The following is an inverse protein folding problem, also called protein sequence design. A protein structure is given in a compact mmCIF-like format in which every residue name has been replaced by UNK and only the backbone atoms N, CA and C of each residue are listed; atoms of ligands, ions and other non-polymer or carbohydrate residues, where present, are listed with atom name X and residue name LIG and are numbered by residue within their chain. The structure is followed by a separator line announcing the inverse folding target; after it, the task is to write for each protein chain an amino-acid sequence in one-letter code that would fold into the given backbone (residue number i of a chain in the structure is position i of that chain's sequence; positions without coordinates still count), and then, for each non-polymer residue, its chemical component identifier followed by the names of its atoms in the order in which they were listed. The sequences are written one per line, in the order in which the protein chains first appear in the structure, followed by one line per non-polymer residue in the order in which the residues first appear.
data_IF_374108510047
#
_entry.id   IF_374108510047
#
_cell.length_a   1.000
_cell.length_b   1.000
_cell.length_c   1.000
_cell.angle_alpha   90.00
_cell.angle_beta   90.00
_cell.angle_gamma   90.00
#
_symmetry.space_group_name_H-M   'P 1'
#
loop_
_entity.id
_entity.type
_entity.pdbx_description
1 polymer ?
#
# COMPACT_ATOMS: atom_id res chain seq x y z
N UNK A 1 -96.58 96.75 102.21
CA UNK A 1 -97.30 95.40 102.68
C UNK A 1 -96.36 94.71 103.60
N UNK A 2 -95.67 94.58 105.00
CA UNK A 2 -95.18 93.41 105.45
C UNK A 2 -93.89 93.08 105.28
N UNK A 3 -92.43 93.81 105.85
CA UNK A 3 -92.44 93.28 107.30
C UNK A 3 -91.52 92.12 107.51
N UNK A 4 -90.73 92.09 108.02
CA UNK A 4 -89.93 90.65 107.94
C UNK A 4 -88.46 90.69 108.66
N UNK A 5 -88.46 91.37 109.94
CA UNK A 5 -87.24 91.08 110.24
C UNK A 5 -86.23 89.65 110.30
N UNK A 6 -85.16 89.57 110.10
CA UNK A 6 -84.32 88.57 111.30
C UNK A 6 -82.75 89.49 111.07
N UNK A 7 -82.22 89.65 112.50
CA UNK A 7 -80.95 89.94 112.41
C UNK A 7 -80.42 88.83 113.11
N UNK A 8 -79.30 88.05 112.46
CA UNK A 8 -78.02 87.14 113.01
C UNK A 8 -76.83 87.66 112.76
N UNK A 9 -76.91 88.14 114.51
CA UNK A 9 -75.09 88.35 114.95
C UNK A 9 -74.17 88.01 114.00
N UNK A 10 -73.56 88.43 112.86
CA UNK A 10 -72.43 87.60 112.31
C UNK A 10 -71.00 87.55 113.14
N UNK A 11 -71.09 85.96 113.50
CA UNK A 11 -69.59 85.19 114.17
C UNK A 11 -68.70 85.62 112.82
N UNK A 12 -67.97 86.85 113.32
CA UNK A 12 -66.60 87.09 112.69
C UNK A 12 -66.11 85.84 112.97
N UNK A 13 -66.00 84.63 112.65
CA UNK A 13 -64.97 83.90 111.94
C UNK A 13 -63.70 84.50 111.27
N UNK A 14 -62.43 85.09 112.38
CA UNK A 14 -61.36 85.57 111.24
C UNK A 14 -61.13 84.16 110.19
N UNK A 15 -60.97 84.57 109.20
CA UNK A 15 -61.08 83.74 108.00
C UNK A 15 -59.45 83.14 108.22
N UNK A 16 -59.48 81.96 108.14
CA UNK A 16 -58.89 81.17 108.53
C UNK A 16 -57.85 81.46 107.47
N UNK A 17 -56.51 81.67 107.40
CA UNK A 17 -55.04 81.84 107.02
C UNK A 17 -55.16 80.96 106.14
N UNK A 18 -54.68 80.90 104.80
CA UNK A 18 -54.23 80.17 103.67
C UNK A 18 -52.59 80.10 104.08
N UNK A 19 -51.97 78.38 103.81
CA UNK A 19 -50.94 78.31 103.82
C UNK A 19 -50.18 78.72 102.42
N UNK A 20 -49.23 78.12 102.14
CA UNK A 20 -48.37 78.34 100.68
C UNK A 20 -47.86 76.99 100.42
N UNK A 21 -47.70 76.43 99.63
CA UNK A 21 -46.37 75.51 99.45
C UNK A 21 -46.30 75.07 97.73
N UNK A 22 -44.87 75.45 97.44
CA UNK A 22 -44.10 76.09 96.47
C UNK A 22 -45.03 76.93 95.44
N UNK A 23 -45.83 77.57 95.88
CA UNK A 23 -46.16 78.89 95.22
C UNK A 23 -47.69 78.74 94.62
N UNK A 24 -47.88 77.47 95.20
CA UNK A 24 -49.97 77.32 95.42
C UNK A 24 -50.72 77.74 96.88
N UNK A 25 -51.60 78.15 96.67
CA UNK A 25 -52.03 78.52 97.98
C UNK A 25 -52.73 77.36 98.15
N UNK A 26 -52.69 76.83 99.75
CA UNK A 26 -53.53 75.81 100.58
C UNK A 26 -54.69 76.20 101.36
N UNK A 27 -56.11 76.37 101.30
CA UNK A 27 -56.96 76.93 102.01
C UNK A 27 -56.59 76.01 103.33
N UNK A 28 -57.42 76.48 104.40
CA UNK A 28 -56.98 76.30 105.72
C UNK A 28 -58.36 75.48 105.64
N UNK A 29 -57.79 73.52 106.33
CA UNK A 29 -58.55 72.76 106.71
C UNK A 29 -58.10 71.30 105.08
N UNK A 30 -57.77 72.42 104.20
CA UNK A 30 -57.56 71.46 103.24
C UNK A 30 -55.87 70.77 102.97
N UNK A 31 -55.58 69.90 102.39
CA UNK A 31 -54.46 69.12 102.21
C UNK A 31 -53.70 69.15 100.87
N UNK A 32 -52.45 69.02 100.90
CA UNK A 32 -51.93 69.17 99.82
C UNK A 32 -51.06 67.47 100.14
N UNK A 33 -50.29 66.85 99.09
CA UNK A 33 -49.85 65.76 99.05
C UNK A 33 -48.29 66.40 98.80
N UNK A 34 -47.26 66.20 99.53
CA UNK A 34 -45.86 66.72 99.05
C UNK A 34 -45.16 65.51 99.24
N UNK A 35 -43.88 65.62 98.84
CA UNK A 35 -42.97 64.72 97.94
C UNK A 35 -41.13 64.78 98.91
N UNK A 36 -40.54 63.70 100.00
CA UNK A 36 -39.40 63.73 100.59
C UNK A 36 -38.01 64.27 99.62
N UNK A 37 -38.59 64.42 98.34
CA UNK A 37 -37.00 64.00 96.77
C UNK A 37 -38.16 64.35 96.11
N UNK A 38 -37.60 65.83 95.03
CA UNK A 38 -37.93 66.10 93.67
C UNK A 38 -38.03 64.63 92.70
N UNK A 39 -36.79 63.81 93.09
CA UNK A 39 -36.63 62.95 92.15
C UNK A 39 -36.49 61.71 92.92
N UNK A 40 -36.33 60.14 92.12
CA UNK A 40 -35.82 59.35 93.38
C UNK A 40 -35.58 58.04 91.75
N UNK A 41 -33.92 57.71 92.36
CA UNK A 41 -33.90 56.53 91.07
C UNK A 41 -34.84 55.53 90.41
N UNK A 42 -34.30 54.99 89.66
CA UNK A 42 -35.57 53.64 88.89
C UNK A 42 -35.57 52.58 89.85
N UNK A 43 -36.57 52.42 89.68
CA UNK A 43 -37.45 51.11 90.53
C UNK A 43 -37.57 51.36 91.90
N UNK A 44 -37.03 52.93 92.21
CA UNK A 44 -38.00 53.35 93.65
C UNK A 44 -39.53 53.87 93.51
N UNK A 45 -39.96 53.86 94.71
CA UNK A 45 -41.46 55.24 94.79
C UNK A 45 -40.63 56.62 95.57
N UNK A 46 -42.15 57.05 94.89
CA UNK A 46 -41.64 58.45 95.80
C UNK A 46 -42.49 58.57 96.64
N UNK A 47 -41.76 58.90 98.23
CA UNK A 47 -42.28 58.80 99.25
C UNK A 47 -43.24 60.17 99.58
N UNK A 48 -44.38 59.77 99.74
CA UNK A 48 -45.48 60.86 100.31
C UNK A 48 -45.68 60.92 100.96
N UNK A 49 -45.84 62.28 101.87
CA UNK A 49 -46.50 62.88 103.41
C UNK A 49 -47.94 63.63 102.94
N UNK A 50 -49.21 63.42 103.34
CA UNK A 50 -49.75 64.41 103.50
C UNK A 50 -50.32 65.72 104.33
N UNK A 51 -49.77 66.91 103.71
CA UNK A 51 -49.31 67.89 104.55
C UNK A 51 -50.49 68.93 104.79
N UNK A 52 -51.44 69.00 105.90
CA UNK A 52 -52.39 69.50 106.45
C UNK A 52 -52.28 71.34 106.50
N UNK A 53 -53.15 71.89 105.62
CA UNK A 53 -53.03 73.66 106.53
C UNK A 53 -54.39 74.15 107.56
N UNK A 54 -53.52 74.33 108.39
CA UNK A 54 -54.38 74.71 109.60
C UNK A 54 -53.83 76.39 110.12
N UNK A 55 -54.87 77.21 109.48
CA UNK A 55 -54.72 78.34 110.04
C UNK A 55 -53.21 79.45 109.59
N UNK A 56 -52.85 79.01 108.14
CA UNK A 56 -51.54 79.51 108.11
C UNK A 56 -50.33 78.73 108.57
N UNK A 57 -50.18 77.26 108.99
CA UNK A 57 -49.60 76.65 109.34
C UNK A 57 -49.21 75.51 108.80
N UNK A 58 -48.52 75.08 107.70
CA UNK A 58 -48.60 73.85 107.14
C UNK A 58 -47.72 72.40 107.88
N UNK A 59 -48.53 71.43 108.12
CA UNK A 59 -48.38 70.14 109.21
C UNK A 59 -47.27 69.99 108.14
N UNK A 60 -46.38 68.95 108.88
CA UNK A 60 -45.52 67.83 107.74
C UNK A 60 -43.85 68.30 107.80
N UNK A 61 -43.28 67.57 106.95
CA UNK A 61 -41.74 68.31 106.75
C UNK A 61 -41.35 68.04 105.13
N UNK A 62 -42.12 67.23 104.45
CA UNK A 62 -41.75 67.04 102.79
C UNK A 62 -41.83 68.15 102.01
N UNK A 63 -41.08 68.80 101.43
CA UNK A 63 -40.83 70.26 100.78
C UNK A 63 -41.02 70.12 99.21
N UNK A 64 -41.40 69.05 98.50
CA UNK A 64 -41.42 69.30 97.10
C UNK A 64 -42.90 68.87 96.82
N UNK A 65 -43.50 69.62 95.75
CA UNK A 65 -44.86 69.69 94.96
C UNK A 65 -44.83 68.37 93.93
N UNK A 66 -43.97 68.05 93.20
CA UNK A 66 -43.54 66.97 92.59
C UNK A 66 -42.20 65.94 92.73
N UNK A 67 -42.47 64.97 92.44
CA UNK A 67 -41.70 63.54 92.41
C UNK A 67 -41.45 62.71 90.90
N UNK A 68 -40.38 62.83 90.53
CA UNK A 68 -39.89 62.14 89.31
C UNK A 68 -39.12 60.85 89.67
N UNK A 69 -39.60 59.74 89.34
CA UNK A 69 -38.34 58.42 88.91
C UNK A 69 -37.80 58.72 87.91
N UNK A 70 -36.67 58.08 87.86
CA UNK A 70 -35.34 58.10 86.95
C UNK A 70 -36.09 57.15 86.06
N UNK A 71 -35.71 57.48 84.33
CA UNK A 71 -35.89 56.49 83.74
C UNK A 71 -34.93 54.99 83.70
N UNK A 72 -35.58 53.76 83.34
CA UNK A 72 -34.31 52.99 83.32
C UNK A 72 -33.52 52.86 82.33
N UNK A 73 -31.64 53.00 82.67
CA UNK A 73 -31.00 53.16 82.06
C UNK A 73 -30.90 52.01 80.73
N UNK A 74 -30.67 51.97 79.45
CA UNK A 74 -30.28 51.35 78.55
C UNK A 74 -28.85 50.71 78.25
N UNK A 75 -28.66 49.52 78.13
CA UNK A 75 -27.37 49.08 77.90
C UNK A 75 -26.74 49.29 76.24
N UNK A 76 -25.80 48.76 76.42
CA UNK A 76 -24.88 49.21 75.02
C UNK A 76 -24.17 48.53 74.39
N UNK A 77 -24.20 47.49 73.54
CA UNK A 77 -23.71 45.99 73.01
C UNK A 77 -23.37 46.60 71.75
N UNK A 78 -22.19 46.20 71.25
CA UNK A 78 -21.18 46.91 69.96
C UNK A 78 -21.86 48.03 69.29
N UNK A 79 -21.95 49.11 69.90
CA UNK A 79 -22.17 50.69 69.72
C UNK A 79 -23.90 50.68 69.71
N UNK A 80 -24.60 49.65 69.75
CA UNK A 80 -26.13 49.68 69.60
C UNK A 80 -26.81 49.81 71.33
N UNK A 81 -27.70 51.01 71.38
CA UNK A 81 -28.20 50.94 72.64
C UNK A 81 -29.75 49.67 72.78
N UNK A 82 -29.94 48.66 74.07
CA UNK A 82 -30.53 47.98 74.06
C UNK A 82 -31.24 48.57 75.04
N UNK A 83 -32.77 48.59 75.13
CA UNK A 83 -33.74 49.57 75.75
C UNK A 83 -33.70 48.62 77.08
N UNK A 84 -33.92 49.16 78.31
CA UNK A 84 -34.47 47.92 79.98
C UNK A 84 -35.10 47.27 79.18
N UNK A 85 -35.65 46.24 79.86
CA UNK A 85 -36.18 45.15 79.61
C UNK A 85 -36.30 44.26 78.13
N UNK A 86 -35.57 44.49 77.46
CA UNK A 86 -35.58 43.68 75.62
C UNK A 86 -34.67 42.99 75.67
N UNK A 87 -34.29 42.51 75.03
CA UNK A 87 -33.39 41.61 74.91
C UNK A 87 -32.68 41.39 73.02
N UNK A 88 -31.18 41.15 73.05
CA UNK A 88 -30.70 41.21 71.71
C UNK A 88 -30.11 39.65 71.44
N UNK A 89 -29.87 39.26 70.36
CA UNK A 89 -29.33 38.01 70.26
C UNK A 89 -27.83 38.75 70.17
N UNK A 90 -26.55 37.68 71.30
CA UNK A 90 -25.74 38.17 70.47
C UNK A 90 -24.82 36.51 70.59
N UNK A 91 -23.84 36.44 69.68
CA UNK A 91 -23.02 35.26 69.07
C UNK A 91 -21.66 34.78 70.27
N UNK A 92 -21.44 33.56 70.38
CA UNK A 92 -20.32 32.89 70.95
C UNK A 92 -18.61 34.17 70.03
N UNK A 93 -19.25 33.56 68.61
CA UNK A 93 -17.85 33.90 67.81
C UNK A 93 -18.17 34.96 67.04
N UNK A 94 -17.65 35.44 65.90
CA UNK A 94 -17.81 36.61 64.90
C UNK A 94 -17.56 35.87 63.62
N UNK A 95 -17.28 34.37 63.83
CA UNK A 95 -17.26 33.24 62.48
C UNK A 95 -16.73 32.07 62.47
N UNK A 96 -17.79 31.02 62.65
CA UNK A 96 -17.26 29.54 62.63
C UNK A 96 -16.93 28.86 61.30
N UNK A 97 -16.20 27.52 61.35
CA UNK A 97 -16.12 26.76 60.17
C UNK A 97 -16.88 25.92 59.34
N UNK A 98 -16.66 26.06 58.23
CA UNK A 98 -17.77 25.13 57.39
C UNK A 98 -18.39 23.69 58.00
N UNK A 99 -19.80 23.98 58.01
CA UNK A 99 -20.58 22.48 58.60
C UNK A 99 -20.90 22.93 60.49
N UNK A 100 -20.29 24.28 60.42
CA UNK A 100 -20.88 24.35 61.93
C UNK A 100 -21.99 25.12 61.98
N UNK A 101 -22.39 25.71 63.39
CA UNK A 101 -23.47 26.29 63.63
C UNK A 101 -22.94 27.68 64.21
N UNK A 102 -23.37 29.14 64.20
CA UNK A 102 -23.45 29.68 65.06
C UNK A 102 -23.91 29.68 66.28
N UNK A 103 -23.15 29.35 67.59
CA UNK A 103 -24.44 29.51 68.95
C UNK A 103 -24.24 30.87 69.25
N UNK A 104 -26.04 30.59 69.64
CA UNK A 104 -26.34 32.64 69.96
C UNK A 104 -26.66 32.14 71.78
N UNK A 105 -26.92 34.08 72.08
CA UNK A 105 -27.52 33.73 73.66
C UNK A 105 -28.15 34.94 73.56
N UNK A 106 -29.40 34.99 74.23
CA UNK A 106 -30.54 36.23 74.30
C UNK A 106 -30.22 36.69 75.25
N UNK A 107 -29.60 38.12 75.20
CA UNK A 107 -29.17 38.82 76.62
C UNK A 107 -30.03 40.23 76.52
N UNK A 108 -30.16 40.04 77.92
CA UNK A 108 -31.52 40.71 78.12
C UNK A 108 -30.97 42.01 79.21
N UNK A 109 -31.19 43.31 78.96
CA UNK A 109 -30.68 44.38 79.73
C UNK A 109 -31.77 44.75 80.78
N UNK A 110 -31.10 44.59 82.10
CA UNK A 110 -31.25 45.30 83.22
C UNK A 110 -31.11 46.25 83.77
N UNK A 111 -31.74 47.61 83.64
CA UNK A 111 -31.17 48.60 84.10
C UNK A 111 -29.87 48.94 83.67
N UNK A 112 -28.85 49.33 82.41
CA UNK A 112 -27.82 49.55 82.38
C UNK A 112 -26.89 48.34 82.29
N UNK A 113 -27.22 46.80 82.78
CA UNK A 113 -26.60 45.99 82.84
C UNK A 113 -27.22 44.76 81.82
N UNK A 114 -26.39 44.19 80.19
CA UNK A 114 -26.67 43.52 80.23
C UNK A 114 -26.34 41.73 80.34
N UNK A 115 -27.16 41.22 80.78
CA UNK A 115 -27.10 39.57 81.02
C UNK A 115 -26.14 38.92 80.19
N UNK A 116 -25.32 38.19 80.34
CA UNK A 116 -24.92 36.90 79.52
C UNK A 116 -22.75 37.24 79.25
N UNK A 117 -22.45 36.17 78.22
CA UNK A 117 -21.37 36.70 77.97
C UNK A 117 -20.97 36.52 76.67
N UNK A 118 -21.81 36.49 75.84
CA UNK A 118 -21.18 36.63 74.46
C UNK A 118 -21.08 37.85 74.12
N UNK A 119 -20.02 38.34 73.16
CA UNK A 119 -19.96 39.56 72.76
C UNK A 119 -19.75 40.05 71.00
N UNK A 120 -20.35 39.03 70.42
CA UNK A 120 -20.74 39.28 68.99
C UNK A 120 -21.77 39.40 68.64
N UNK A 121 -22.03 40.76 67.47
CA UNK A 121 -23.32 40.86 67.60
C UNK A 121 -23.93 40.24 65.85
N UNK A 122 -23.21 39.91 65.34
CA UNK A 122 -23.15 38.59 64.20
C UNK A 122 -22.39 37.80 64.39
N UNK A 123 -22.61 36.30 63.83
CA UNK A 123 -21.73 35.30 63.26
C UNK A 123 -21.70 35.19 61.85
N UNK A 124 -20.78 34.66 61.20
CA UNK A 124 -20.96 34.25 59.56
C UNK A 124 -20.67 32.81 59.69
N UNK A 125 -20.82 31.69 58.78
CA UNK A 125 -20.42 30.10 58.87
C UNK A 125 -19.68 30.69 57.49
N UNK A 126 -18.12 30.28 57.74
CA UNK A 126 -16.94 30.16 56.30
C UNK A 126 -17.67 29.45 55.53
N UNK A 127 -17.41 29.46 54.16
CA UNK A 127 -18.05 28.74 52.92
C UNK A 127 -16.98 27.92 52.95
N UNK A 128 -17.54 27.06 51.99
CA UNK A 128 -17.16 25.79 51.65
C UNK A 128 -16.08 25.97 50.61
N UNK A 129 -14.90 25.49 50.93
CA UNK A 129 -13.36 25.59 49.74
C UNK A 129 -13.51 24.42 48.65
N UNK A 130 -12.99 25.04 47.36
CA UNK A 130 -13.14 23.42 46.49
C UNK A 130 -11.90 22.89 46.63
N UNK A 131 -11.73 22.71 45.28
CA UNK A 131 -10.75 21.37 45.04
C UNK A 131 -10.17 22.13 43.77
N UNK A 132 -9.00 21.43 43.25
CA UNK A 132 -8.40 21.20 42.35
C UNK A 132 -8.04 20.08 41.79
N UNK A 133 -8.22 20.32 40.42
CA UNK A 133 -7.99 18.58 39.97
C UNK A 133 -7.66 18.92 38.04
N UNK A 134 -6.12 18.46 38.10
CA UNK A 134 -5.74 19.06 36.70
C UNK A 134 -5.82 20.33 35.97
N UNK A 135 -5.86 21.47 36.71
CA UNK A 135 -6.23 22.76 36.52
C UNK A 135 -7.39 23.65 36.52
N UNK A 136 -7.82 22.49 36.66
CA UNK A 136 -9.83 22.93 36.69
C UNK A 136 -10.33 23.14 38.33
N UNK A 137 -11.58 23.98 38.52
CA UNK A 137 -11.56 24.07 39.92
C UNK A 137 -12.92 22.81 40.40
N UNK A 138 -12.87 22.15 40.90
CA UNK A 138 -14.32 21.78 41.29
C UNK A 138 -14.72 22.02 42.75
N UNK A 139 -15.87 22.43 42.61
CA UNK A 139 -16.58 23.45 43.64
C UNK A 139 -17.10 22.27 44.78
N UNK A 140 -17.33 22.76 46.44
CA UNK A 140 -17.66 21.39 46.79
C UNK A 140 -18.73 20.85 46.58
N UNK A 141 -19.21 19.64 46.77
CA UNK A 141 -20.06 18.60 46.74
C UNK A 141 -20.01 18.41 44.90
N UNK A 142 -19.46 18.94 44.20
CA UNK A 142 -19.25 18.45 42.78
C UNK A 142 -18.33 17.14 42.84
N UNK A 143 -18.28 16.13 41.64
CA UNK A 143 -17.33 15.48 41.21
C UNK A 143 -16.68 15.84 39.97
N UNK A 144 -15.26 14.51 39.76
CA UNK A 144 -14.93 14.84 38.00
C UNK A 144 -14.51 13.36 37.88
N UNK A 145 -14.59 12.92 36.72
CA UNK A 145 -14.15 11.64 36.30
C UNK A 145 -12.52 11.84 36.01
N UNK A 146 -12.18 10.95 36.96
CA UNK A 146 -10.67 10.87 37.59
C UNK A 146 -9.94 9.48 36.29
N UNK A 147 -8.41 9.63 35.76
CA UNK A 147 -8.61 8.12 34.82
C UNK A 147 -7.20 7.81 36.07
N UNK A 148 -6.85 6.53 36.16
CA UNK A 148 -5.87 5.66 36.57
C UNK A 148 -4.96 6.08 35.92
N UNK A 149 -4.81 5.91 34.46
CA UNK A 149 -3.38 6.65 33.82
C UNK A 149 -3.95 7.16 32.69
N UNK A 150 -3.05 8.18 32.23
CA UNK A 150 -2.65 9.17 31.12
C UNK A 150 -3.05 8.30 30.08
N UNK A 151 -2.49 7.10 29.39
CA UNK A 151 -2.51 6.20 28.26
C UNK A 151 -3.06 4.97 29.00
N UNK A 152 -3.57 4.03 28.02
CA UNK A 152 -3.10 2.74 27.83
C UNK A 152 -3.00 1.92 26.19
N UNK A 153 -2.72 0.63 26.66
CA UNK A 153 -2.42 -0.06 25.27
C UNK A 153 -3.14 -0.10 24.56
N UNK A 154 -3.56 -0.53 23.11
CA UNK A 154 -3.99 -0.77 21.80
C UNK A 154 -5.10 -1.83 22.31
N UNK A 155 -6.03 -1.72 22.68
CA UNK A 155 -7.45 -2.78 22.92
C UNK A 155 -8.17 -2.70 24.53
N UNK A 156 -7.01 -2.09 25.18
CA UNK A 156 -7.15 -1.68 26.50
C UNK A 156 -8.09 -0.73 26.77
N UNK A 157 -9.03 -0.59 27.93
CA UNK A 157 -9.90 0.52 28.32
C UNK A 157 -9.28 1.43 29.32
N UNK A 158 -9.53 2.40 29.34
CA UNK A 158 -9.39 3.23 30.40
C UNK A 158 -9.85 2.93 31.77
N UNK A 159 -9.46 2.98 32.97
CA UNK A 159 -9.74 2.93 34.16
C UNK A 159 -10.46 3.80 34.60
N UNK A 160 -11.98 4.36 35.36
CA UNK A 160 -12.16 5.44 36.00
C UNK A 160 -12.55 5.69 37.07
N UNK A 161 -12.28 6.36 37.90
CA UNK A 161 -13.04 7.17 39.55
C UNK A 161 -13.76 8.20 39.25
N UNK A 162 -15.18 8.53 39.98
CA UNK A 162 -15.49 9.30 40.29
C UNK A 162 -15.46 9.97 41.56
N UNK A 163 -13.85 11.26 41.64
CA UNK A 163 -13.54 11.89 42.74
C UNK A 163 -14.38 13.17 43.43
N UNK A 164 -15.29 13.09 44.19
CA UNK A 164 -15.70 14.20 44.80
C UNK A 164 -15.08 15.09 45.96
N UNK A 165 -15.03 16.51 45.47
CA UNK A 165 -14.83 17.40 46.25
C UNK A 165 -15.62 17.52 47.63
N UNK A 166 -14.59 17.44 48.47
CA UNK A 166 -15.69 17.70 50.25
C UNK A 166 -14.18 18.59 50.78
N UNK A 167 -14.69 19.69 50.84
CA UNK A 167 -14.47 21.13 51.46
C UNK A 167 -12.87 21.12 51.12
N UNK A 168 -12.57 21.36 49.99
CA UNK A 168 -10.68 21.82 49.46
C UNK A 168 -9.85 20.59 49.67
N UNK A 169 -10.79 19.42 50.26
CA UNK A 169 -10.23 17.82 49.79
C UNK A 169 -10.88 16.72 48.58
N UNK A 170 -10.34 16.40 47.88
CA UNK A 170 -10.69 15.64 46.98
C UNK A 170 -10.77 13.79 47.32
N UNK A 171 -11.84 13.34 47.15
CA UNK A 171 -12.02 12.12 47.34
C UNK A 171 -10.88 11.02 46.65
N UNK A 172 -10.99 10.01 46.70
CA UNK A 172 -10.20 9.21 45.09
C UNK A 172 -8.52 9.24 45.24
N UNK A 173 -8.06 8.16 44.05
CA UNK A 173 -6.55 8.37 44.10
C UNK A 173 -6.06 8.39 42.52
N UNK A 174 -6.93 8.41 41.26
CA UNK A 174 -6.69 8.88 40.08
C UNK A 174 -6.26 10.01 39.95
N UNK A 175 -5.40 10.32 39.19
CA UNK A 175 -4.58 11.53 39.08
C UNK A 175 -5.04 11.95 37.45
N UNK A 176 -5.64 11.39 36.66
CA UNK A 176 -5.24 12.27 34.99
C UNK A 176 -6.33 12.80 34.96
N UNK A 177 -6.82 13.77 34.64
CA UNK A 177 -8.08 14.72 33.83
C UNK A 177 -8.54 13.61 32.07
N UNK A 178 -7.69 12.86 31.90
CA UNK A 178 -7.99 12.17 30.78
C UNK A 178 -6.97 10.84 30.43
N UNK A 179 -7.47 10.12 29.54
CA UNK A 179 -6.75 9.06 29.02
C UNK A 179 -6.89 8.73 27.60
N UNK A 180 -5.59 8.47 27.21
CA UNK A 180 -5.96 8.17 25.18
C UNK A 180 -5.48 6.57 25.13
N UNK A 181 -6.30 5.98 24.39
CA UNK A 181 -6.17 4.06 24.53
C UNK A 181 -4.71 4.69 22.83
N UNK A 182 -3.83 3.65 23.26
CA UNK A 182 -2.68 3.96 22.23
C UNK A 182 -2.97 3.12 20.86
N UNK A 183 -2.73 3.83 19.83
CA UNK A 183 -3.20 3.27 18.55
C UNK A 183 -2.61 1.89 18.00
N UNK A 184 -2.89 1.01 17.63
CA UNK A 184 -2.68 -0.10 17.48
C UNK A 184 -1.07 -0.32 16.44
N UNK A 185 -0.07 -1.17 16.78
CA UNK A 185 0.94 -0.91 15.98
C UNK A 185 1.05 -1.58 14.11
N UNK A 186 1.74 -1.01 13.51
CA UNK A 186 2.04 -1.83 12.47
C UNK A 186 2.76 -2.59 12.47
N UNK A 187 2.92 -3.69 11.03
CA UNK A 187 3.46 -5.12 10.92
C UNK A 187 4.80 -4.04 9.91
N UNK A 188 5.62 -4.77 9.49
CA UNK A 188 6.50 -4.67 8.32
C UNK A 188 6.88 -6.22 7.58
N UNK A 189 6.62 -5.71 6.18
CA UNK A 189 7.24 -6.75 5.21
C UNK A 189 7.83 -6.40 4.29
N UNK A 190 8.85 -7.24 4.04
CA UNK A 190 9.97 -6.42 3.08
C UNK A 190 10.03 -5.31 3.10
N UNK A 191 10.19 -4.48 4.27
CA UNK A 191 10.56 -3.44 4.18
C UNK A 191 9.25 -2.18 4.13
N UNK A 192 7.94 -2.67 3.64
CA UNK A 192 6.94 -2.03 3.59
C UNK A 192 5.99 -2.12 4.99
N UNK A 193 5.42 -1.12 5.31
CA UNK A 193 4.38 -0.78 6.61
C UNK A 193 3.45 -1.67 5.95
N UNK A 194 2.73 -2.56 6.96
CA UNK A 194 1.48 -3.12 6.81
C UNK A 194 0.66 -2.31 8.20
N UNK A 195 -0.98 -1.54 7.63
CA UNK A 195 -1.20 -1.11 8.97
C UNK A 195 -2.19 -2.53 9.80
N UNK A 196 -2.73 -2.01 10.65
CA UNK A 196 -3.66 -2.93 11.52
C UNK A 196 -4.56 -3.43 10.60
N UNK A 197 -5.20 -4.61 10.64
CA UNK A 197 -5.77 -5.17 10.09
C UNK A 197 -6.06 -4.87 8.51
N UNK A 198 -4.63 -4.56 8.26
CA UNK A 198 -4.52 -4.50 6.61
C UNK A 198 -3.62 -6.23 6.49
N UNK A 199 -3.65 -6.44 5.15
CA UNK A 199 -3.28 -7.62 4.71
C UNK A 199 -2.03 -7.88 3.36
N UNK A 200 -1.12 -8.69 3.01
CA UNK A 200 -0.57 -8.02 2.45
C UNK A 200 -0.39 -10.02 1.70
N UNK A 201 -0.41 -10.09 0.27
CA UNK A 201 -0.26 -11.29 -0.23
C UNK A 201 1.34 -11.72 -0.44
N UNK A 202 1.72 -12.81 0.59
CA UNK A 202 3.13 -13.55 0.77
C UNK A 202 3.48 -14.65 -0.45
N UNK A 203 4.06 -15.15 -0.72
CA UNK A 203 4.69 -16.30 -1.67
C UNK A 203 5.46 -17.05 -1.07
N UNK A 204 5.25 -18.10 -0.93
CA UNK A 204 6.75 -19.44 -0.35
C UNK A 204 7.92 -19.36 -0.96
N UNK A 205 8.14 -19.01 -2.29
CA UNK A 205 8.85 -18.99 -2.59
C UNK A 205 9.33 -18.11 -3.47
N UNK A 206 10.57 -17.42 -4.44
CA UNK A 206 10.30 -15.97 -5.27
C UNK A 206 10.37 -16.34 -6.42
N UNK A 207 10.63 -17.82 -6.91
CA UNK A 207 10.17 -18.75 -8.15
C UNK A 207 9.91 -19.85 -8.28
N UNK A 208 9.64 -20.16 -9.15
CA UNK A 208 8.75 -21.42 -9.78
C UNK A 208 9.50 -22.48 -10.89
N UNK A 209 9.17 -23.25 -11.28
CA UNK A 209 9.66 -23.82 -12.67
C UNK A 209 8.46 -23.55 -13.45
N UNK A 210 8.77 -23.86 -15.02
CA UNK A 210 8.13 -23.65 -15.60
C UNK A 210 6.80 -24.30 -15.87
N UNK A 211 5.77 -24.01 -15.98
CA UNK A 211 4.36 -24.90 -15.82
C UNK A 211 3.59 -24.94 -14.46
N UNK A 212 4.68 -24.68 -13.40
CA UNK A 212 4.08 -24.40 -11.99
C UNK A 212 3.15 -23.12 -11.93
N UNK A 213 3.07 -23.57 -10.18
CA UNK A 213 2.42 -21.95 -9.86
C UNK A 213 2.93 -21.50 -8.87
N UNK A 214 2.94 -20.27 -8.67
CA UNK A 214 3.17 -19.46 -7.57
C UNK A 214 2.21 -19.71 -6.30
N UNK A 215 2.93 -20.50 -5.31
CA UNK A 215 1.75 -20.81 -4.20
C UNK A 215 2.09 -19.51 -3.14
N UNK A 216 0.79 -19.12 -2.80
CA UNK A 216 0.77 -17.39 -1.95
C UNK A 216 -0.23 -17.85 -0.62
N UNK A 217 0.42 -17.26 0.59
CA UNK A 217 -0.67 -16.82 1.01
C UNK A 217 -1.01 -15.28 1.49
N UNK A 218 -2.60 -14.99 1.95
CA UNK A 218 -2.51 -13.75 2.74
C UNK A 218 -2.01 -13.64 4.22
N UNK A 219 -1.51 -12.86 4.95
CA UNK A 219 -0.55 -12.50 5.86
C UNK A 219 -1.32 -10.95 6.49
N UNK A 220 -1.80 -11.62 7.19
CA UNK A 220 -2.72 -10.53 7.78
C UNK A 220 -2.38 -9.94 9.12
N UNK A 221 -2.03 -8.17 9.76
CA UNK A 221 -1.40 -7.64 10.80
C UNK A 221 -1.98 -7.57 11.68
N UNK A 222 -1.60 -7.67 12.88
CA UNK A 222 -2.61 -7.80 14.34
C UNK A 222 -1.68 -7.12 15.40
N UNK A 223 -2.27 -5.84 15.64
CA UNK A 223 -1.01 -4.84 16.36
C UNK A 223 0.50 -5.29 16.60
N UNK A 224 0.90 -4.98 15.15
CA UNK A 224 2.06 -4.97 14.84
C UNK A 224 2.49 -6.94 14.38
N UNK A 225 1.87 -7.65 14.96
CA UNK A 225 2.56 -9.20 14.87
C UNK A 225 1.80 -9.42 13.26
N UNK A 226 2.25 -10.19 12.21
CA UNK A 226 2.46 -10.78 11.34
C UNK A 226 1.65 -11.89 11.00
N UNK A 227 0.95 -12.60 11.25
CA UNK A 227 0.66 -13.98 11.12
C UNK A 227 0.61 -14.48 9.38
N UNK A 228 0.90 -15.51 9.22
CA UNK A 228 1.38 -16.47 8.22
C UNK A 228 2.86 -16.69 8.33
N UNK A 229 3.81 -17.52 7.42
CA UNK A 229 5.39 -18.27 7.13
C UNK A 229 5.40 -17.60 5.83
N UNK A 230 5.14 -17.44 4.75
CA UNK A 230 5.00 -16.52 3.74
C UNK A 230 6.40 -15.55 3.52
N UNK A 231 7.25 -15.79 2.90
CA UNK A 231 8.25 -14.36 3.09
C UNK A 231 8.84 -13.87 2.21
N UNK A 232 8.16 -14.42 0.66
CA UNK A 232 8.54 -13.40 -0.44
C UNK A 232 7.59 -12.26 -1.01
N UNK A 233 7.99 -11.40 -1.48
CA UNK A 233 6.79 -10.52 -1.65
C UNK A 233 6.24 -11.03 -3.04
N UNK A 234 7.28 -11.16 -3.79
CA UNK A 234 7.11 -11.58 -5.90
C UNK A 234 7.37 -13.16 -5.48
N UNK A 235 6.44 -13.67 -6.30
CA UNK A 235 7.22 -14.87 -7.27
C UNK A 235 7.12 -14.98 -8.51
N UNK A 236 8.20 -15.13 -9.27
CA UNK A 236 7.87 -15.09 -10.81
C UNK A 236 8.26 -16.69 -11.59
N UNK A 237 7.23 -17.08 -12.17
CA UNK A 237 7.46 -18.38 -12.91
C UNK A 237 8.40 -17.97 -14.32
N UNK A 238 9.38 -19.31 -14.35
CA UNK A 238 10.50 -19.15 -15.17
C UNK A 238 9.60 -19.35 -16.30
N UNK A 239 10.93 -18.40 -17.62
CA UNK A 239 10.12 -19.17 -18.86
C UNK A 239 10.45 -20.54 -19.84
N UNK A 240 9.63 -20.70 -20.33
CA UNK A 240 9.70 -21.96 -20.94
C UNK A 240 11.50 -22.30 -21.67
N UNK A 241 12.00 -23.41 -21.49
CA UNK A 241 13.38 -23.67 -22.35
C UNK A 241 12.77 -23.91 -23.27
N UNK A 242 13.95 -23.30 -24.40
CA UNK A 242 13.81 -23.65 -25.85
C UNK A 242 14.92 -24.56 -25.96
N UNK A 243 14.69 -25.24 -27.58
CA UNK A 243 15.69 -26.35 -27.71
C UNK A 243 16.45 -26.06 -28.71
N UNK A 244 17.57 -26.71 -28.75
CA UNK A 244 18.62 -26.68 -29.62
C UNK A 244 19.08 -27.78 -30.81
N UNK A 245 18.95 -27.13 -32.11
CA UNK A 245 18.99 -28.44 -33.16
C UNK A 245 19.60 -27.64 -34.14
N UNK A 246 20.53 -28.60 -34.96
CA UNK A 246 21.78 -27.81 -36.16
C UNK A 246 22.08 -26.83 -35.63
N UNK A 247 22.48 -25.83 -34.10
CA UNK A 247 22.41 -24.52 -34.31
C UNK A 247 21.93 -23.81 -34.30
N UNK A 248 20.35 -24.16 -34.22
CA UNK A 248 19.59 -23.00 -34.38
C UNK A 248 18.81 -23.20 -32.61
N UNK A 249 18.07 -22.28 -32.45
CA UNK A 249 17.18 -22.24 -31.44
C UNK A 249 15.90 -22.41 -31.73
N UNK A 250 15.40 -23.39 -31.19
CA UNK A 250 13.56 -23.18 -31.52
C UNK A 250 13.05 -22.60 -30.02
N UNK A 251 12.36 -22.09 -30.33
CA UNK A 251 11.57 -21.47 -29.41
C UNK A 251 10.47 -22.31 -28.61
N UNK A 252 10.40 -22.67 -27.58
CA UNK A 252 9.28 -23.49 -26.67
C UNK A 252 7.73 -23.11 -27.65
N UNK A 253 7.11 -24.09 -27.99
CA UNK A 253 5.78 -24.26 -28.81
C UNK A 253 5.73 -24.19 -30.59
N UNK A 254 7.46 -24.05 -30.63
CA UNK A 254 7.24 -23.51 -32.24
C UNK A 254 8.11 -24.80 -32.78
N UNK A 255 8.23 -25.30 -33.83
CA UNK A 255 8.82 -26.71 -34.93
C UNK A 255 9.38 -25.97 -35.47
N UNK A 256 10.46 -27.20 -36.21
CA UNK A 256 11.40 -27.31 -37.26
C UNK A 256 11.30 -28.18 -37.73
N UNK A 257 11.88 -28.10 -39.14
CA UNK A 257 12.06 -29.53 -39.97
C UNK A 257 13.22 -30.00 -40.04
N UNK A 258 13.31 -30.94 -39.89
CA UNK A 258 14.37 -32.16 -39.67
C UNK A 258 14.42 -32.99 -40.69
N UNK A 259 15.90 -33.87 -41.14
CA UNK A 259 15.99 -34.82 -42.44
C UNK A 259 16.42 -35.86 -41.53
N UNK A 260 15.93 -37.08 -41.99
CA UNK A 260 15.81 -38.36 -42.43
C UNK A 260 17.48 -38.89 -41.98
N UNK A 261 18.24 -37.99 -43.05
CA UNK A 261 19.41 -38.06 -43.82
C UNK A 261 19.81 -36.81 -44.21
N UNK A 262 21.48 -36.94 -44.15
CA UNK A 262 21.90 -35.50 -44.35
C UNK A 262 22.09 -35.41 -46.21
N UNK A 263 22.39 -36.63 -46.88
CA UNK A 263 22.52 -36.48 -48.38
C UNK A 263 21.26 -37.94 -48.35
N UNK A 264 20.94 -37.99 -50.14
CA UNK A 264 20.13 -38.94 -50.49
C UNK A 264 20.59 -39.28 -52.34
N UNK A 265 20.51 -39.71 -52.57
CA UNK A 265 21.05 -40.01 -53.74
C UNK A 265 19.80 -39.46 -55.06
N UNK A 266 20.65 -39.27 -56.50
CA UNK A 266 20.54 -38.28 -57.50
C UNK A 266 18.75 -39.17 -57.34
N UNK A 267 17.78 -37.87 -57.73
CA UNK A 267 16.57 -38.51 -58.27
C UNK A 267 15.70 -39.22 -57.07
N UNK A 268 16.11 -38.74 -55.77
CA UNK A 268 15.56 -38.91 -54.43
C UNK A 268 15.12 -37.90 -53.79
N UNK A 269 14.32 -38.09 -52.95
CA UNK A 269 13.66 -36.71 -52.07
C UNK A 269 14.07 -36.88 -50.69
N UNK A 270 14.54 -35.78 -50.25
CA UNK A 270 14.81 -35.89 -48.24
C UNK A 270 13.71 -36.10 -47.79
N UNK A 271 13.30 -37.09 -47.20
CA UNK A 271 12.61 -37.47 -46.09
C UNK A 271 12.63 -36.22 -45.32
N UNK A 272 11.38 -35.61 -44.67
CA UNK A 272 11.24 -35.07 -43.92
C UNK A 272 10.46 -35.25 -42.63
N UNK A 273 10.81 -34.54 -41.14
CA UNK A 273 10.04 -35.01 -39.58
C UNK A 273 9.91 -33.39 -39.31
N UNK A 274 8.64 -33.04 -38.93
CA UNK A 274 8.11 -31.64 -38.16
C UNK A 274 8.47 -31.92 -36.67
N UNK A 275 9.50 -31.48 -35.98
CA UNK A 275 9.81 -31.65 -34.94
C UNK A 275 9.46 -30.53 -33.94
N UNK A 276 8.68 -30.45 -32.81
CA UNK A 276 8.13 -29.55 -31.81
C UNK A 276 8.72 -29.69 -30.85
N UNK A 277 9.31 -27.98 -30.17
CA UNK A 277 9.53 -28.08 -29.13
C UNK A 277 8.83 -27.65 -27.98
N UNK A 278 8.94 -28.37 -26.92
CA UNK A 278 8.29 -28.80 -25.64
C UNK A 278 9.59 -28.44 -24.32
N UNK A 279 9.18 -27.24 -23.98
CA UNK A 279 9.96 -26.68 -22.80
C UNK A 279 11.52 -27.43 -22.56
N UNK A 280 12.31 -27.20 -23.77
CA UNK A 280 13.82 -27.54 -24.11
C UNK A 280 13.72 -29.27 -24.70
N UNK A 281 12.56 -29.22 -24.88
CA UNK A 281 12.58 -31.15 -25.39
C UNK A 281 12.02 -31.03 -26.67
N UNK A 282 13.06 -31.88 -28.07
CA UNK A 282 12.51 -31.59 -29.67
C UNK A 282 11.78 -33.16 -29.95
N UNK A 283 10.51 -32.84 -29.63
CA UNK A 283 9.89 -34.21 -30.24
C UNK A 283 10.42 -35.23 -31.87
N UNK A 284 9.90 -36.30 -31.91
CA UNK A 284 10.76 -37.08 -33.28
C UNK A 284 12.27 -37.47 -33.49
N UNK A 285 12.68 -37.98 -34.12
CA UNK A 285 13.74 -38.77 -34.11
C UNK A 285 14.72 -38.41 -35.30
N UNK A 286 14.86 -37.48 -36.00
CA UNK A 286 15.17 -37.13 -37.45
C UNK A 286 16.29 -36.22 -36.73
N UNK A 287 17.44 -36.52 -37.09
CA UNK A 287 18.68 -35.95 -36.27
C UNK A 287 19.45 -34.72 -37.18
N UNK A 288 19.13 -34.48 -38.76
CA UNK A 288 19.84 -33.82 -39.33
C UNK A 288 18.95 -32.56 -40.27
N UNK A 289 19.72 -31.76 -39.89
CA UNK A 289 19.22 -30.10 -39.82
C UNK A 289 18.87 -29.71 -40.83
N UNK A 290 19.67 -30.31 -42.55
CA UNK A 290 19.66 -30.03 -43.76
C UNK A 290 19.73 -31.43 -44.68
N UNK A 291 19.29 -31.16 -45.59
CA UNK A 291 20.02 -32.37 -46.26
C UNK A 291 19.90 -31.81 -47.82
N UNK A 292 20.90 -32.65 -48.48
CA UNK A 292 21.14 -32.39 -49.90
C UNK A 292 21.02 -33.81 -50.92
N UNK A 293 20.19 -33.11 -51.97
CA UNK A 293 20.32 -34.57 -53.21
C UNK A 293 21.57 -34.33 -53.73
N UNK A 294 22.23 -35.47 -53.67
CA UNK A 294 23.11 -35.54 -54.13
C UNK A 294 23.39 -34.95 -55.99
N UNK A 295 24.36 -34.50 -56.47
CA UNK A 295 24.46 -34.03 -57.97
C UNK A 295 24.42 -34.83 -58.76
N UNK A 296 24.03 -35.38 -59.98
CA UNK A 296 23.94 -36.75 -61.44
C UNK A 296 25.53 -36.43 -61.50
N UNK A 297 25.63 -37.85 -60.94
CA UNK A 297 27.12 -38.20 -61.54
C UNK A 297 27.21 -37.81 -63.34
N UNK A 298 28.34 -37.02 -63.92
CA UNK A 298 28.68 -36.98 -65.00
C UNK A 298 29.06 -38.18 -65.76
N UNK A 299 29.02 -38.59 -67.00
CA UNK A 299 29.34 -39.94 -67.41
C UNK A 299 31.29 -39.86 -67.65
N UNK A 300 32.13 -40.85 -68.16
CA UNK A 300 33.16 -40.57 -68.88
C UNK A 300 33.08 -41.52 -69.91
N UNK A 301 33.55 -40.45 -71.21
CA UNK A 301 33.86 -40.97 -72.79
C UNK A 301 34.97 -40.83 -73.04
N UNK A 302 36.34 -42.04 -73.71
CA UNK A 302 37.21 -41.36 -73.90
C UNK A 302 38.02 -40.50 -73.00
N UNK A 303 38.50 -40.13 -71.53
CA UNK A 303 38.74 -39.36 -70.66
C UNK A 303 38.06 -38.09 -70.81
N UNK A 304 36.98 -38.15 -71.43
CA UNK A 304 36.39 -36.67 -71.32
C UNK A 304 35.08 -36.61 -70.82
N UNK A 305 34.98 -35.50 -69.57
CA UNK A 305 33.53 -35.33 -68.72
C UNK A 305 32.52 -34.94 -69.28
N UNK A 306 31.32 -35.44 -69.33
CA UNK A 306 30.15 -35.56 -69.92
C UNK A 306 28.97 -35.53 -69.23
N UNK A 307 28.77 -34.09 -68.88
CA UNK A 307 27.78 -33.38 -67.79
C UNK A 307 26.61 -34.06 -67.90
N UNK A 308 25.83 -34.75 -66.89
CA UNK A 308 24.37 -35.08 -67.09
C UNK A 308 23.35 -34.22 -67.48
N UNK A 309 22.19 -34.90 -68.57
CA UNK A 309 21.44 -34.27 -69.25
C UNK A 309 22.13 -33.88 -70.78
N UNK A 310 23.39 -33.51 -70.96
CA UNK A 310 24.14 -33.50 -72.08
C UNK A 310 23.82 -34.83 -73.44
N UNK A 311 23.86 -34.18 -74.15
CA UNK A 311 23.19 -35.05 -75.71
C UNK A 311 24.77 -35.49 -75.96
N UNK A 312 25.87 -35.82 -76.54
CA UNK A 312 27.12 -36.48 -77.82
C UNK A 312 26.42 -36.96 -78.88
N UNK A 313 26.34 -35.71 -79.90
CA UNK A 313 26.22 -36.60 -81.24
C UNK A 313 27.33 -37.38 -81.86
N UNK A 314 26.98 -38.59 -82.35
CA UNK A 314 27.84 -39.74 -83.01
C UNK A 314 27.28 -39.62 -84.58
N UNK A 315 28.41 -39.52 -85.11
CA UNK A 315 28.79 -39.46 -86.81
C UNK A 315 29.68 -40.84 -87.42
N UNK A 316 28.65 -41.76 -87.86
CA UNK A 316 29.04 -42.59 -88.75
C UNK A 316 29.97 -42.39 -89.89
N UNK A 317 31.49 -43.46 -90.27
CA UNK A 317 31.86 -43.02 -91.41
C UNK A 317 31.44 -43.99 -92.07
N UNK A 318 31.01 -44.20 -93.28
CA UNK A 318 30.74 -44.98 -94.16
C UNK A 318 31.63 -44.88 -95.62
N UNK A 319 31.99 -46.01 -96.30
CA UNK A 319 32.66 -45.98 -97.83
C UNK A 319 31.73 -45.99 -98.76
N UNK A 320 30.84 -45.00 -98.93
CA UNK A 320 29.46 -45.05 -99.87
C UNK A 320 30.19 -45.64 -101.63
N UNK A 321 29.87 -46.77 -102.03
CA UNK A 321 30.09 -47.64 -102.88
C UNK A 321 30.27 -47.49 -104.28
N UNK A 322 30.47 -46.14 -104.66
CA UNK A 322 29.78 -45.18 -106.07
C UNK A 322 30.21 -44.22 -106.14
N UNK A 323 30.95 -43.11 -105.63
CA UNK A 323 31.88 -42.42 -105.82
C UNK A 323 33.15 -41.96 -105.90
N UNK A 324 33.83 -41.20 -106.56
CA UNK A 324 35.35 -41.58 -107.13
C UNK A 324 36.27 -41.42 -106.31
N UNK A 325 37.31 -42.20 -106.60
CA UNK A 325 38.44 -41.95 -105.42
C UNK A 325 38.93 -41.46 -104.90
N UNK A 326 38.97 -40.77 -103.85
CA UNK A 326 39.61 -40.04 -102.95
C UNK A 326 39.30 -39.01 -101.88
N UNK A 327 38.19 -38.98 -101.67
CA UNK A 327 37.56 -38.52 -100.70
C UNK A 327 36.87 -39.27 -99.54
N UNK A 328 36.80 -38.67 -98.10
CA UNK A 328 36.13 -39.25 -97.06
C UNK A 328 35.16 -38.34 -96.86
N UNK A 329 33.67 -38.91 -96.75
CA UNK A 329 32.87 -38.47 -96.01
C UNK A 329 32.60 -38.43 -95.19
N UNK A 330 31.47 -37.67 -94.14
CA UNK A 330 31.42 -37.93 -92.64
C UNK A 330 29.53 -37.75 -92.63
N UNK A 331 28.95 -38.53 -92.44
CA UNK A 331 27.38 -38.40 -92.10
C UNK A 331 26.99 -38.26 -91.26
N UNK A 332 26.36 -37.24 -90.92
CA UNK A 332 25.15 -36.85 -89.80
C UNK A 332 23.78 -38.20 -89.72
N UNK A 333 24.42 -38.63 -88.25
CA UNK A 333 22.99 -39.57 -88.04
C UNK A 333 22.14 -38.84 -87.28
N UNK A 334 20.80 -38.52 -87.90
CA UNK A 334 19.55 -37.62 -87.39
C UNK A 334 19.35 -38.27 -85.57
N UNK A 335 19.78 -39.13 -85.19
CA UNK A 335 19.03 -40.59 -84.22
C UNK A 335 19.80 -40.99 -83.26
N UNK A 336 21.55 -40.74 -83.11
CA UNK A 336 22.40 -41.39 -82.22
C UNK A 336 23.18 -40.30 -81.25
N UNK A 337 22.10 -39.97 -80.85
CA UNK A 337 22.62 -38.82 -79.68
C UNK A 337 22.60 -40.37 -78.52
N UNK A 338 24.16 -39.93 -77.68
CA UNK A 338 24.48 -40.90 -76.60
C UNK A 338 24.08 -39.68 -75.74
N UNK A 339 23.32 -40.15 -74.90
CA UNK A 339 22.54 -39.15 -73.06
C UNK A 339 23.55 -39.81 -72.09
N UNK A 340 24.34 -38.92 -71.53
CA UNK A 340 24.59 -38.79 -70.57
C UNK A 340 23.48 -39.32 -69.09
N UNK A 341 23.09 -40.46 -68.27
CA UNK A 341 22.11 -40.91 -67.60
C UNK A 341 22.66 -40.73 -66.19
N UNK A 342 22.86 -39.84 -65.22
CA UNK A 342 23.51 -39.94 -63.92
C UNK A 342 24.95 -41.10 -64.30
N UNK A 343 25.78 -40.43 -65.04
CA UNK A 343 27.11 -41.69 -65.13
C UNK A 343 26.74 -42.75 -65.77
N UNK A 344 25.72 -43.28 -66.18
CA UNK A 344 25.36 -44.32 -67.47
C UNK A 344 25.52 -43.41 -68.69
N UNK A 345 25.54 -43.95 -70.01
CA UNK A 345 25.48 -43.50 -71.35
C UNK A 345 24.65 -44.38 -72.05
N UNK A 346 23.51 -43.86 -72.23
CA UNK A 346 22.47 -44.43 -73.19
C UNK A 346 22.37 -43.98 -74.44
N UNK A 347 22.61 -45.62 -75.37
CA UNK A 347 22.42 -45.29 -76.64
C UNK A 347 21.16 -45.70 -77.16
N UNK A 348 20.65 -44.85 -78.18
CA UNK A 348 19.53 -45.13 -79.02
C UNK A 348 20.08 -45.53 -80.17
N UNK A 349 20.07 -47.10 -80.66
CA UNK A 349 20.67 -47.54 -81.80
C UNK A 349 19.17 -47.41 -82.73
N UNK A 350 19.19 -46.39 -83.31
CA UNK A 350 17.83 -46.37 -84.52
C UNK A 350 18.93 -46.05 -86.17
N UNK A 351 20.02 -46.65 -86.77
CA UNK A 351 20.68 -46.33 -87.59
C UNK A 351 19.74 -45.25 -89.12
N UNK A 352 19.44 -44.09 -89.25
CA UNK A 352 18.91 -43.60 -90.46
C UNK A 352 19.91 -42.68 -90.57
N UNK A 353 20.58 -42.75 -92.30
CA UNK A 353 21.73 -41.72 -92.49
C UNK A 353 20.96 -40.38 -93.31
N UNK A 354 21.02 -39.22 -92.87
CA UNK A 354 20.06 -38.30 -93.49
C UNK A 354 20.51 -37.17 -93.99
N UNK A 355 21.98 -36.94 -94.57
CA UNK A 355 22.81 -36.12 -94.77
C UNK A 355 24.31 -36.18 -94.32
N UNK A 356 25.03 -36.20 -95.75
CA UNK A 356 26.29 -36.12 -96.30
C UNK A 356 27.72 -35.59 -96.58
N UNK A 357 28.15 -34.23 -96.07
CA UNK A 357 28.95 -33.66 -96.12
C UNK A 357 30.43 -33.85 -96.76
N UNK A 358 31.36 -33.35 -97.49
CA UNK A 358 32.55 -33.79 -97.73
C UNK A 358 33.46 -32.62 -96.67
N UNK A 359 34.44 -33.65 -95.30
CA UNK A 359 35.58 -33.41 -95.23
C UNK A 359 36.25 -32.03 -95.36
N UNK A 360 36.04 -30.69 -95.13
CA UNK A 360 37.41 -29.95 -95.38
C UNK A 360 38.60 -29.99 -94.75
N UNK A 361 39.96 -29.67 -95.68
CA UNK A 361 40.99 -29.89 -95.27
C UNK A 361 41.57 -28.92 -93.80
N UNK A 362 40.88 -28.05 -93.46
CA UNK A 362 41.27 -27.37 -92.69
C UNK A 362 40.93 -28.51 -91.16
N UNK A 363 40.43 -29.15 -91.03
CA UNK A 363 39.54 -30.19 -89.82
C UNK A 363 40.67 -31.42 -89.49
N UNK A 364 41.70 -31.74 -90.08
CA UNK A 364 42.11 -33.03 -89.76
C UNK A 364 43.16 -32.47 -88.31
N UNK A 365 42.95 -32.73 -87.34
CA UNK A 365 43.74 -33.08 -86.76
C UNK A 365 44.52 -34.30 -85.76
N UNK A 366 45.24 -34.86 -85.56
CA UNK A 366 45.89 -36.47 -85.15
C UNK A 366 45.85 -36.39 -84.07
N UNK A 367 45.27 -37.55 -83.46
CA UNK A 367 45.57 -38.33 -82.28
C UNK A 367 45.95 -39.85 -82.22
N UNK A 368 46.67 -40.27 -81.27
CA UNK A 368 47.09 -41.75 -81.27
C UNK A 368 46.20 -42.00 -80.11
N UNK A 369 45.39 -43.17 -80.12
CA UNK A 369 44.60 -43.57 -79.04
C UNK A 369 44.66 -45.73 -79.04
N UNK A 370 44.99 -46.18 -78.17
CA UNK A 370 44.95 -47.73 -78.19
C UNK A 370 43.42 -47.88 -78.30
N UNK A 371 42.85 -48.70 -79.25
CA UNK A 371 41.45 -49.00 -79.22
C UNK A 371 41.37 -50.34 -78.87
N UNK A 372 41.02 -50.67 -77.89
CA UNK A 372 40.12 -52.28 -77.55
C UNK A 372 38.82 -52.30 -78.33
N UNK A 373 39.10 -53.64 -79.72
CA UNK A 373 37.87 -53.88 -80.16
C UNK A 373 36.79 -53.81 -79.01
N UNK A 374 35.66 -53.75 -79.82
CA UNK A 374 34.31 -54.12 -79.99
C UNK A 374 33.64 -54.27 -81.32
N UNK A 375 32.96 -55.60 -81.72
CA UNK A 375 32.49 -55.57 -83.08
C UNK A 375 31.40 -54.84 -83.22
N UNK A 376 31.83 -54.56 -84.49
CA UNK A 376 30.46 -53.50 -85.60
C UNK A 376 30.93 -51.86 -85.27
N UNK A 377 30.74 -50.85 -86.80
CA UNK A 377 31.83 -50.07 -87.21
C UNK A 377 31.35 -48.53 -85.74
N UNK A 378 32.31 -48.08 -85.12
CA UNK A 378 32.01 -46.49 -84.71
C UNK A 378 32.97 -45.57 -84.58
N UNK A 379 32.77 -44.26 -85.33
CA UNK A 379 33.81 -43.49 -84.92
C UNK A 379 33.32 -42.49 -84.23
N UNK A 380 33.76 -41.63 -82.98
CA UNK A 380 33.43 -40.93 -81.73
C UNK A 380 34.15 -39.97 -82.55
N UNK A 381 33.56 -38.95 -82.58
CA UNK A 381 33.66 -37.40 -82.93
C UNK A 381 33.23 -36.39 -81.51
N UNK A 382 34.03 -35.62 -81.12
CA UNK A 382 33.34 -35.17 -80.09
C UNK A 382 33.40 -33.85 -80.26
N UNK A 383 32.61 -32.63 -80.42
CA UNK A 383 32.49 -31.84 -81.52
C UNK A 383 33.65 -30.74 -80.85
N UNK A 384 34.53 -29.66 -81.79
CA UNK A 384 35.24 -29.06 -81.28
C UNK A 384 36.26 -28.96 -81.93
N UNK A 385 36.47 -29.05 -83.33
CA UNK A 385 37.86 -29.28 -84.25
C UNK A 385 38.74 -30.12 -84.97
N UNK A 386 38.32 -31.82 -84.62
CA UNK A 386 38.76 -32.43 -84.54
C UNK A 386 38.25 -34.03 -85.37
N UNK A 387 38.47 -34.23 -86.37
CA UNK A 387 38.29 -35.55 -87.01
C UNK A 387 38.90 -36.92 -86.72
N UNK A 388 38.58 -37.74 -85.54
CA UNK A 388 39.18 -39.31 -85.87
C UNK A 388 38.71 -40.34 -86.32
N UNK A 389 39.39 -40.55 -87.94
CA UNK A 389 38.57 -41.41 -88.51
C UNK A 389 39.35 -42.74 -88.17
N UNK A 390 38.73 -44.17 -88.53
CA UNK A 390 39.34 -45.68 -88.48
C UNK A 390 38.45 -46.00 -89.69
N UNK A 391 39.67 -46.41 -90.12
CA UNK A 391 39.21 -47.58 -91.52
C UNK A 391 39.41 -49.10 -91.14
N UNK A 392 38.65 -49.23 -91.54
CA UNK A 392 38.31 -51.08 -91.64
C UNK A 392 38.57 -51.79 -92.91
N UNK A 393 39.16 -52.41 -93.59
CA UNK A 393 39.23 -53.36 -94.33
C UNK A 393 38.36 -54.75 -94.23
N UNK A 394 37.20 -54.30 -94.90
CA UNK A 394 36.13 -55.87 -94.78
C UNK A 394 36.86 -56.13 -96.05
N UNK A 395 38.03 -56.97 -96.44
CA UNK A 395 38.24 -57.77 -97.89
C UNK A 395 39.05 -58.68 -97.54
N UNK A 396 39.74 -59.13 -96.55
CA UNK A 396 40.31 -59.90 -96.66
C UNK A 396 40.42 -60.87 -96.03
N UNK A 397 40.12 -62.24 -96.51
CA UNK A 397 40.41 -63.61 -95.67
C UNK A 397 42.19 -63.99 -95.56
N UNK A 398 42.54 -63.56 -94.06
CA UNK A 398 43.97 -64.38 -93.17
C UNK A 398 44.10 -65.02 -92.25
N UNK A 399 44.56 -66.51 -92.45
CA UNK A 399 44.58 -67.35 -91.59
C UNK A 399 45.86 -66.83 -91.32
N UNK A 400 46.22 -66.41 -90.29
CA UNK A 400 47.24 -65.54 -89.33
C UNK A 400 47.01 -64.63 -88.05
N UNK A 401 47.45 -64.28 -87.01
CA UNK A 401 47.56 -63.33 -86.04
C UNK A 401 48.98 -62.51 -86.56
N UNK A 402 48.33 -61.26 -87.37
CA UNK A 402 49.55 -60.23 -87.15
C UNK A 402 49.33 -59.54 -86.20
N UNK A 403 50.39 -58.75 -85.05
CA UNK A 403 50.02 -58.55 -84.00
C UNK A 403 50.88 -56.75 -84.59
N UNK A 404 50.13 -55.80 -84.87
CA UNK A 404 50.68 -54.10 -85.38
C UNK A 404 50.69 -54.10 -86.24
N UNK A 405 49.43 -53.60 -87.54
CA UNK A 405 49.47 -52.65 -89.00
C UNK A 405 49.95 -51.41 -88.42
N UNK A 406 50.76 -50.45 -88.76
CA UNK A 406 51.32 -49.14 -88.94
C UNK A 406 50.92 -48.75 -89.67
N UNK A 407 50.07 -47.84 -90.23
CA UNK A 407 49.82 -47.28 -91.44
C UNK A 407 50.41 -45.95 -90.66
N UNK A 408 51.30 -45.33 -91.64
CA UNK A 408 51.70 -43.60 -91.89
C UNK A 408 51.05 -42.90 -93.30
N UNK A 409 50.08 -42.19 -93.36
CA UNK A 409 50.05 -41.64 -94.68
C UNK A 409 50.38 -40.17 -94.42
N UNK A 410 50.84 -39.93 -95.13
CA UNK A 410 51.08 -38.25 -95.60
C UNK A 410 49.93 -37.71 -96.15
N UNK A 411 49.46 -36.52 -95.74
CA UNK A 411 48.47 -35.54 -96.91
C UNK A 411 49.07 -34.74 -97.64
N UNK A 412 49.34 -34.83 -98.59
CA UNK A 412 49.28 -33.75 -99.47
C UNK A 412 48.21 -33.51 -100.80
N UNK A 413 47.89 -32.48 -100.47
CA UNK A 413 47.21 -31.61 -101.38
C UNK A 413 45.61 -32.26 -101.58
N UNK A 414 45.22 -32.69 -100.42
CA UNK A 414 43.70 -33.59 -100.36
C UNK A 414 43.55 -34.81 -101.09
N UNK A 415 44.93 -35.70 -101.13
CA UNK A 415 45.06 -37.10 -101.43
C UNK A 415 45.55 -38.03 -100.21
N UNK A 416 45.17 -38.64 -99.66
CA UNK A 416 46.15 -40.02 -99.01
C UNK A 416 46.51 -40.76 -99.69
N UNK A 417 48.07 -40.82 -99.81
CA UNK A 417 49.27 -41.80 -99.85
C UNK A 417 50.06 -42.00 -98.91
N UNK A 418 49.69 -43.55 -98.76
CA UNK A 418 50.99 -44.23 -97.72
C UNK A 418 51.47 -45.70 -98.27
N UNK A 419 52.43 -45.61 -97.79
CA UNK A 419 53.76 -47.04 -98.01
C UNK A 419 53.30 -48.00 -96.57
N UNK A 420 53.37 -49.03 -97.06
CA UNK A 420 53.52 -49.99 -95.66
C UNK A 420 54.31 -50.64 -94.90
N UNK A 421 54.91 -50.77 -93.92
CA UNK A 421 55.88 -50.89 -93.42
C UNK A 421 54.89 -52.18 -92.31
N UNK A 422 56.14 -53.61 -92.41
CA UNK A 422 55.52 -54.42 -91.97
C UNK A 422 56.24 -54.70 -90.45
N UNK A 423 56.20 -54.38 -89.19
CA UNK A 423 57.29 -54.77 -88.44
C UNK A 423 56.61 -55.98 -87.79
N UNK A 424 57.20 -56.89 -88.02
CA UNK A 424 57.46 -58.51 -87.67
C UNK A 424 56.32 -59.90 -87.60
N UNK A 425 56.35 -60.20 -88.09
CA UNK A 425 55.09 -61.32 -87.92
C UNK A 425 55.81 -62.73 -87.51
N UNK A 426 54.75 -63.17 -86.59
CA UNK A 426 55.32 -64.36 -85.87
C UNK A 426 53.92 -65.30 -86.08
#
# INVERSE_FOLDING_TARGET
MLSGSNAYSSCRVNEASSCTFNGQTVSSGSSVTAYESNSVNFGSSCQTELRSCSNGTLSGSYTNAACSVASAASCTFNGQAVAHGTSINAYQAASVAFGSTCTSQSRTCSNGTLSGGYTNSSCSVAGAQSCSFNGATVNDGQSVTAYQAASVAYGSSCTTENRTCFNGSLSGSYSFGSCSVQSPATCSFNGQLIAHDASVKAYQTSSVAYGEECSFETRSCSNGTLGGSFTNSSCSVASAASCSFGGQTVAHGSSITAYQSYSVANGQTCSTQTRSCSNGTLSGTYTNSSCSVATPASCSLNGQTVAHGSYLKMYAYDEVPSMQSGLGYTCENSNSDILCQNGALMTNMNYQHTSCEAVPASKCAFYTSQVSYYDAPFVIVADGDSIIAYRHNSGDTWLGSCSELKEIRECSNGSLSGSYSYLTCK
#
